data_IF_220240352897
#
_entry.id   IF_220240352897
#
_cell.length_a   1.000
_cell.length_b   1.000
_cell.length_c   1.000
_cell.angle_alpha   90.00
_cell.angle_beta   90.00
_cell.angle_gamma   90.00
#
_symmetry.space_group_name_H-M   'P 1'
#
loop_
_entity.id
_entity.type
_entity.pdbx_description
1 polymer ?
#
# COMPACT_ATOMS: atom_id res chain seq x y z
N UNK A 1 0.62 -1.94 -3.31
CA UNK A 1 1.18 -2.97 -2.85
C UNK A 1 2.80 -2.79 -3.58
N UNK A 2 3.46 -2.34 -4.74
CA UNK A 2 4.53 -2.31 -5.03
C UNK A 2 5.45 -1.94 -3.97
N UNK A 3 5.44 -0.95 -3.61
CA UNK A 3 6.45 -0.40 -2.97
C UNK A 3 6.73 -1.20 -1.71
N UNK A 4 6.30 -1.69 -0.78
CA UNK A 4 5.99 -2.95 0.20
C UNK A 4 6.43 -3.83 -0.09
N UNK A 5 6.82 -3.96 -1.14
CA UNK A 5 7.86 -5.38 -2.09
C UNK A 5 8.87 -5.47 -2.46
N UNK A 6 9.36 -4.09 -2.74
CA UNK A 6 10.36 -3.48 -3.45
C UNK A 6 11.93 -3.63 -2.51
N UNK A 7 12.93 -4.71 -2.84
CA UNK A 7 13.43 -4.90 -3.85
C UNK A 7 12.99 -6.52 -4.15
N UNK A 8 12.39 -6.80 -3.07
CA UNK A 8 12.50 -8.53 -2.95
C UNK A 8 11.38 -8.89 -4.14
N UNK A 9 10.05 -7.84 -4.47
CA UNK A 9 9.25 -8.53 -5.23
C UNK A 9 9.56 -7.72 -6.81
N UNK A 10 9.24 -8.52 -7.76
CA UNK A 10 9.71 -7.61 -9.23
C UNK A 10 8.19 -6.48 -9.04
N UNK A 11 8.71 -5.12 -9.41
CA UNK A 11 7.84 -4.28 -9.77
C UNK A 11 8.36 -3.19 -11.01
N UNK A 12 8.12 -2.31 -11.55
CA UNK A 12 8.46 -1.77 -12.76
C UNK A 12 7.86 -0.16 -11.88
N UNK A 13 7.37 0.13 -11.06
CA UNK A 13 7.29 0.83 -10.01
C UNK A 13 8.85 1.61 -9.36
N UNK A 14 8.50 2.86 -9.10
CA UNK A 14 9.57 3.81 -8.38
C UNK A 14 9.48 3.02 -6.89
N UNK A 15 10.88 2.92 -5.76
CA UNK A 15 10.36 3.08 -4.59
C UNK A 15 9.39 4.17 -4.02
N UNK A 16 8.62 3.88 -2.87
CA UNK A 16 7.97 5.14 -2.21
C UNK A 16 7.71 4.83 -0.80
N UNK A 17 8.21 5.35 0.05
CA UNK A 17 7.78 5.34 1.69
C UNK A 17 6.78 6.17 2.17
N UNK A 18 5.63 5.12 2.00
CA UNK A 18 4.25 5.82 2.78
C UNK A 18 3.50 5.04 3.61
N UNK A 19 3.26 5.51 4.95
CA UNK A 19 3.05 4.90 6.15
C UNK A 19 3.99 4.16 6.95
N UNK A 20 4.73 2.64 5.98
CA UNK A 20 5.57 1.96 6.37
C UNK A 20 6.91 2.05 5.49
N UNK A 21 7.80 2.27 6.53
CA UNK A 21 8.92 2.14 5.75
C UNK A 21 10.07 0.87 6.23
N UNK A 22 9.72 -0.17 6.03
CA UNK A 22 10.90 -1.43 5.81
C UNK A 22 12.24 -0.83 5.98
N UNK A 23 12.66 -0.32 4.94
CA UNK A 23 14.59 0.14 5.31
C UNK A 23 14.83 0.73 6.34
N UNK A 24 14.11 1.44 7.11
CA UNK A 24 14.77 2.52 8.38
C UNK A 24 14.03 2.23 9.27
N UNK A 25 12.82 0.70 9.20
CA UNK A 25 12.20 1.06 10.37
C UNK A 25 10.89 1.88 10.62
N UNK A 26 10.47 2.80 10.23
CA UNK A 26 9.28 3.66 10.57
C UNK A 26 8.50 3.54 10.00
N UNK A 27 7.32 3.48 10.89
CA UNK A 27 5.85 4.01 10.74
C UNK A 27 5.56 5.12 11.10
N UNK A 28 4.49 5.63 10.14
CA UNK A 28 3.94 6.61 10.05
C UNK A 28 2.27 6.65 10.28
N UNK A 29 1.38 6.35 11.25
CA UNK A 29 0.17 5.73 10.55
C UNK A 29 -0.88 6.43 10.45
N UNK A 30 -1.82 6.53 9.81
CA UNK A 30 -2.72 7.70 9.59
C UNK A 30 -3.90 7.23 11.09
N UNK A 31 -4.41 7.94 11.28
CA UNK A 31 -5.55 8.27 12.58
C UNK A 31 -4.95 7.22 13.80
N UNK A 32 -5.87 6.00 14.05
CA UNK A 32 -5.68 5.01 14.72
C UNK A 32 -5.31 3.70 14.11
N UNK A 33 -4.74 3.92 12.65
CA UNK A 33 -4.30 2.74 12.10
C UNK A 33 -5.91 1.54 11.70
N UNK A 34 -6.59 1.82 11.51
CA UNK A 34 -7.87 0.67 12.03
C UNK A 34 -8.62 0.60 10.10
N UNK A 35 -8.67 1.91 9.56
CA UNK A 35 -8.59 2.19 8.40
C UNK A 35 -8.83 1.22 7.70
N UNK A 36 -9.56 0.45 6.79
CA UNK A 36 -8.91 -0.67 5.93
C UNK A 36 -8.55 0.22 4.56
N UNK A 37 -7.73 -0.57 3.82
CA UNK A 37 -7.56 0.10 2.38
C UNK A 37 -7.18 -1.05 1.35
N UNK A 38 -8.12 -1.34 0.30
CA UNK A 38 -7.73 -2.12 -1.08
C UNK A 38 -6.16 -1.67 -1.62
N UNK A 39 -5.55 -3.22 -2.04
CA UNK A 39 -4.48 -2.97 -2.48
C UNK A 39 -4.14 -4.11 -3.79
N UNK A 40 -3.68 -3.52 -4.57
CA UNK A 40 -3.37 -4.51 -5.72
C UNK A 40 -1.66 -4.04 -6.44
N UNK A 41 -1.22 -5.23 -6.57
CA UNK A 41 0.10 -5.14 -6.86
C UNK A 41 0.10 -4.92 -8.82
N UNK A 42 0.96 -3.54 -9.02
CA UNK A 42 1.28 -3.58 -10.57
C UNK A 42 0.98 -4.75 -11.59
N UNK A 43 1.73 -5.82 -11.52
CA UNK A 43 1.81 -7.05 -11.94
C UNK A 43 0.20 -7.45 -12.57
N UNK A 44 -0.60 -7.66 -11.07
CA UNK A 44 -1.77 -8.04 -11.52
C UNK A 44 -2.99 -7.17 -11.60
N UNK A 45 -2.80 -6.05 -11.48
CA UNK A 45 -3.41 -4.74 -12.37
C UNK A 45 -3.48 -5.35 -13.37
N UNK A 46 -2.13 -5.59 -14.38
CA UNK A 46 -1.77 -5.33 -15.49
C UNK A 46 -2.66 -6.89 -16.15
N UNK A 47 -2.34 -7.71 -15.48
CA UNK A 47 -3.48 -9.45 -15.46
C UNK A 47 -4.86 -8.40 -15.51
N UNK A 48 -5.80 -8.18 -14.50
CA UNK A 48 -6.83 -7.52 -14.92
C UNK A 48 -7.17 -6.30 -15.99
N UNK A 49 -6.31 -5.94 -16.50
CA UNK A 49 -6.41 -4.94 -17.98
C UNK A 49 -6.60 -6.00 -19.15
N UNK A 50 -5.39 -7.08 -18.70
CA UNK A 50 -5.12 -8.24 -19.76
C UNK A 50 -6.82 -8.82 -20.11
N UNK A 51 -7.33 -9.27 -19.34
CA UNK A 51 -8.77 -9.88 -19.43
C UNK A 51 -9.69 -9.39 -19.50
N UNK A 52 -10.25 -7.50 -18.83
CA UNK A 52 -10.99 -7.08 -19.59
C UNK A 52 -10.55 -5.97 -20.88
N UNK A 53 -9.56 -6.19 -21.59
CA UNK A 53 -9.13 -5.85 -23.12
C UNK A 53 -10.05 -6.97 -23.84
N UNK A 54 -10.84 -8.19 -23.38
CA UNK A 54 -11.06 -9.59 -24.15
C UNK A 54 -12.55 -9.49 -24.00
N UNK A 55 -12.97 -8.18 -23.02
CA UNK A 55 -14.41 -8.47 -23.02
C UNK A 55 -15.43 -7.65 -23.97
N UNK A 56 -16.42 -7.62 -24.62
CA UNK A 56 -17.49 -7.20 -25.39
C UNK A 56 -17.80 -5.74 -25.07
N UNK A 57 -18.21 -5.75 -23.67
CA UNK A 57 -18.31 -4.59 -23.14
C UNK A 57 -17.84 -4.02 -21.24
N UNK A 58 -17.46 -2.92 -21.03
CA UNK A 58 -16.85 -2.59 -20.90
C UNK A 58 -17.49 -1.44 -19.82
N UNK A 59 -17.55 -1.77 -18.84
CA UNK A 59 -17.94 -0.38 -17.47
C UNK A 59 -17.37 0.81 -17.58
N UNK A 60 -17.97 1.65 -17.18
CA UNK A 60 -16.79 3.15 -16.85
C UNK A 60 -15.69 2.68 -15.69
N UNK A 61 -16.25 1.98 -14.78
CA UNK A 61 -15.42 2.06 -13.68
C UNK A 61 -15.30 0.28 -13.23
N UNK A 62 -14.14 -0.14 -13.18
CA UNK A 62 -13.85 -1.84 -12.97
C UNK A 62 -13.01 -1.94 -11.84
N UNK A 63 -13.64 -1.82 -10.42
CA UNK A 63 -12.83 -2.10 -9.04
C UNK A 63 -12.34 -3.87 -8.96
N UNK A 64 -10.83 -3.71 -8.68
CA UNK A 64 -10.82 -4.97 -8.39
C UNK A 64 -9.34 -4.53 -7.46
N UNK A 65 -9.21 -5.75 -6.09
CA UNK A 65 -8.01 -5.48 -5.26
C UNK A 65 -7.75 -7.01 -4.60
N UNK A 66 -6.29 -7.20 -4.68
CA UNK A 66 -5.60 -8.15 -3.99
C UNK A 66 -5.48 -8.73 -2.71
N UNK A 67 -5.87 -7.32 -1.74
CA UNK A 67 -6.09 -7.32 -0.31
C UNK A 67 -6.74 -6.51 -0.09
N UNK A 68 -7.41 -6.86 1.38
CA UNK A 68 -8.15 -5.49 2.19
C UNK A 68 -7.50 -5.71 3.87
N UNK A 69 -6.79 -4.75 4.16
CA UNK A 69 -5.97 -4.37 5.21
C UNK A 69 -6.15 -3.35 6.01
N UNK A 70 -5.68 -2.77 6.87
CA UNK A 70 -5.54 -1.56 7.22
C UNK A 70 -3.81 -1.02 7.68
N UNK A 71 -3.69 -0.11 7.45
CA UNK A 71 -2.24 0.34 7.77
C UNK A 71 -1.69 0.08 9.13
N UNK A 72 -2.61 -0.51 10.49
CA UNK A 72 -1.92 -0.89 11.53
C UNK A 72 -1.76 -2.05 11.49
N UNK A 73 -2.52 -3.10 10.93
CA UNK A 73 -2.26 -4.62 10.22
C UNK A 73 -1.18 -4.70 9.51
N UNK A 74 -0.97 -3.78 8.25
CA UNK A 74 0.48 -4.10 7.62
C UNK A 74 1.64 -3.55 8.48
N UNK A 75 1.40 -2.47 9.54
CA UNK A 75 2.29 -2.43 10.30
C UNK A 75 2.65 -3.81 11.56
N UNK A 76 1.83 -4.48 11.85
CA UNK A 76 1.83 -5.74 12.59
C UNK A 76 2.43 -6.60 12.12
N UNK A 77 1.98 -6.68 10.61
CA UNK A 77 2.49 -8.00 9.90
C UNK A 77 4.41 -7.39 9.68
N UNK A 78 4.40 -5.94 9.41
CA UNK A 78 6.03 -5.70 9.67
C UNK A 78 6.64 -6.34 10.53
N UNK A 79 6.50 -5.83 11.88
CA UNK A 79 7.32 -6.66 12.67
C UNK A 79 6.88 -7.64 12.81
N UNK A 80 6.03 -8.70 12.57
CA UNK A 80 6.60 -10.11 12.63
C UNK A 80 7.30 -10.12 11.55
N UNK A 81 7.61 -10.28 10.50
CA UNK A 81 8.25 -10.71 9.65
C UNK A 81 9.80 -10.53 9.61
N UNK A 82 10.03 -8.84 10.27
CA UNK A 82 11.23 -8.57 10.42
C UNK A 82 11.39 -8.66 11.54
N UNK A 83 10.76 -9.34 12.79
CA UNK A 83 11.33 -9.48 13.97
C UNK A 83 12.25 -8.46 14.77
N UNK A 84 12.11 -6.99 14.44
CA UNK A 84 12.61 -6.13 14.21
C UNK A 84 12.24 -5.32 15.32
N UNK A 85 12.58 -4.15 16.17
CA UNK A 85 11.53 -2.67 16.98
C UNK A 85 11.26 -1.77 15.84
N UNK A 86 10.50 -1.30 15.86
CA UNK A 86 10.25 0.12 15.22
C UNK A 86 10.05 1.12 15.69
N UNK A 87 10.16 2.72 14.84
CA UNK A 87 10.17 3.72 15.33
C UNK A 87 8.31 4.21 14.70
N UNK A 88 7.07 3.89 15.43
CA UNK A 88 6.02 4.26 15.28
C UNK A 88 5.46 5.67 15.67
N UNK A 89 4.87 6.42 14.51
CA UNK A 89 3.79 7.43 14.70
C UNK A 89 2.66 7.45 14.56
N UNK A 90 1.72 7.70 15.32
CA UNK A 90 0.15 7.78 14.75
C UNK A 90 0.31 9.43 14.63
N UNK A 91 -0.54 9.88 13.18
CA UNK A 91 -0.72 10.56 12.86
C UNK A 91 -2.43 11.18 13.03
N UNK A 92 -2.93 11.89 13.91
CA UNK A 92 -4.11 11.71 13.91
C UNK A 92 -5.11 12.90 13.11
N UNK A 93 -6.19 12.49 12.76
CA UNK A 93 -6.74 13.62 11.51
C UNK A 93 -6.63 15.06 11.53
N UNK A 94 -6.64 15.60 12.57
CA UNK A 94 -6.21 16.94 12.52
C UNK A 94 -5.09 17.63 12.47
N UNK A 95 -4.19 16.69 12.36
CA UNK A 95 -2.62 17.11 12.12
C UNK A 95 -2.39 16.79 10.79
N UNK A 96 -3.33 15.83 10.02
CA UNK A 96 -3.42 15.43 8.58
C UNK A 96 -4.45 16.24 7.48
N UNK A 97 -5.26 16.87 8.06
CA UNK A 97 -6.42 17.65 7.71
C UNK A 97 -5.76 19.36 7.65
N UNK A 98 -4.49 19.48 8.65
CA UNK A 98 -3.59 20.81 8.81
C UNK A 98 -2.61 20.48 8.06
N UNK A 99 -2.44 19.91 7.29
CA UNK A 99 -1.19 19.53 6.24
C UNK A 99 0.58 18.87 7.29
N UNK A 100 0.28 18.49 8.04
CA UNK A 100 1.11 18.64 9.37
C UNK A 100 1.53 17.14 9.23
N UNK A 101 1.29 15.98 8.38
CA UNK A 101 1.41 14.89 8.25
C UNK A 101 3.33 14.43 8.29
N UNK A 102 3.21 12.71 9.15
CA UNK A 102 4.58 12.86 9.54
C UNK A 102 5.51 12.35 8.38
N UNK A 103 5.66 13.08 6.98
CA UNK A 103 6.82 12.50 6.11
C UNK A 103 7.53 11.41 6.34
N UNK A 104 7.84 10.18 5.93
CA UNK A 104 8.83 9.01 6.15
C UNK A 104 10.26 9.23 4.91
N UNK A 105 11.39 9.07 5.54
CA UNK A 105 12.60 9.01 4.79
C UNK A 105 12.01 7.92 3.72
N UNK A 106 12.38 8.50 2.21
CA UNK A 106 11.76 8.06 1.04
C UNK A 106 13.05 7.16 0.63
N UNK A 107 12.78 6.09 0.03
CA UNK A 107 13.80 5.07 -0.23
C UNK A 107 14.51 4.96 -1.32
N UNK A 108 15.58 4.58 -1.54
CA UNK A 108 16.87 4.63 -2.40
C UNK A 108 15.98 4.64 -4.15
N UNK A 109 16.35 5.79 -4.60
CA UNK A 109 15.86 5.44 -6.04
C UNK A 109 14.39 6.30 -6.00
N UNK A 110 13.59 6.32 -4.99
CA UNK A 110 12.87 7.47 -5.05
C UNK A 110 12.18 8.47 -5.69
N UNK A 111 11.05 9.10 -6.13
CA UNK A 111 11.28 10.43 -7.08
C UNK A 111 11.46 11.84 -6.33
N UNK A 112 12.25 12.00 -6.83
CA UNK A 112 12.73 13.66 -5.73
C UNK A 112 11.62 14.65 -5.75
N UNK A 113 11.19 14.97 -4.78
CA UNK A 113 10.17 15.70 -4.22
C UNK A 113 10.48 16.50 -3.45
N UNK A 114 9.87 18.12 -3.24
CA UNK A 114 10.39 18.79 -2.35
C UNK A 114 9.22 18.81 -1.23
N UNK A 115 10.25 18.90 0.02
CA UNK A 115 9.55 18.50 1.21
C UNK A 115 8.16 18.57 1.65
N UNK A 116 7.70 20.16 1.33
CA UNK A 116 6.60 20.76 1.46
C UNK A 116 5.45 19.78 0.74
N UNK A 117 5.36 19.50 -0.83
CA UNK A 117 5.24 18.68 -1.70
C UNK A 117 4.76 17.31 -1.08
N UNK A 118 5.48 16.52 -0.79
CA UNK A 118 5.56 15.31 0.35
C UNK A 118 5.19 15.35 1.36
N UNK A 119 5.09 16.12 2.15
CA UNK A 119 4.16 16.46 3.22
C UNK A 119 2.51 16.63 3.02
N UNK A 120 2.08 17.36 2.06
CA UNK A 120 0.86 17.47 1.04
C UNK A 120 0.40 16.39 1.16
N UNK A 121 0.96 15.46 -0.06
CA UNK A 121 0.83 14.30 -0.42
C UNK A 121 0.43 13.37 0.73
N UNK A 122 1.15 13.30 2.31
CA UNK A 122 1.37 12.27 2.62
C UNK A 122 0.05 12.73 3.49
N UNK A 123 -0.18 13.83 3.82
CA UNK A 123 -1.35 14.51 4.83
C UNK A 123 -2.80 14.10 4.28
N UNK A 124 -2.97 14.65 2.85
CA UNK A 124 -3.60 13.85 1.92
C UNK A 124 -4.35 12.32 1.74
N UNK A 125 -2.88 11.88 1.79
CA UNK A 125 -3.65 10.40 1.38
C UNK A 125 -3.99 9.37 2.59
N UNK A 126 -3.09 10.18 3.99
CA UNK A 126 -3.72 9.72 5.44
C UNK A 126 -5.45 10.72 5.88
N UNK A 127 -5.79 11.61 4.77
CA UNK A 127 -7.19 11.84 5.22
C UNK A 127 -7.82 10.86 4.67
N UNK A 128 -7.76 11.00 3.24
CA UNK A 128 -8.40 9.60 2.56
C UNK A 128 -7.98 8.09 3.35
N UNK A 129 -7.27 7.66 3.97
CA UNK A 129 -6.88 7.00 4.55
C UNK A 129 -8.39 6.63 5.55
N UNK A 130 -7.90 8.07 5.96
CA UNK A 130 -8.54 7.56 7.78
C UNK A 130 -10.46 7.61 7.48
N UNK A 131 -10.40 8.37 6.35
CA UNK A 131 -12.33 9.02 6.15
C UNK A 131 -12.96 7.13 4.78
N UNK A 132 -11.83 6.30 5.09
CA UNK A 132 -12.36 5.43 4.02
C UNK A 132 -12.24 5.40 3.16
N UNK A 133 -11.86 6.35 2.10
CA UNK A 133 -12.07 6.54 0.98
C UNK A 133 -10.96 5.51 -0.13
N UNK A 134 -9.49 4.69 0.75
CA UNK A 134 -9.25 4.21 0.03
C UNK A 134 -10.01 2.72 0.42
N UNK A 135 -10.86 2.43 0.77
CA UNK A 135 -11.38 1.19 0.63
C UNK A 135 -12.57 1.08 -0.61
N UNK A 136 -11.78 0.57 -1.42
CA UNK A 136 -13.24 0.55 -2.92
C UNK A 136 -13.81 -0.85 -3.00
N UNK A 137 -13.59 -1.63 -1.58
CA UNK A 137 -14.42 -3.12 -1.63
C UNK A 137 -15.81 -3.06 -1.44
N UNK A 138 -16.15 -1.60 -1.53
CA UNK A 138 -17.50 -1.08 -1.59
C UNK A 138 -18.28 -0.55 -2.79
N UNK A 139 -17.22 -0.55 -3.48
CA UNK A 139 -17.80 0.21 -4.93
C UNK A 139 -18.08 -1.57 -6.06
N UNK A 140 -17.77 -2.74 -5.76
CA UNK A 140 -18.59 -3.74 -6.23
C UNK A 140 -17.33 -4.38 -6.53
N UNK A 141 -16.31 -5.18 -6.01
CA UNK A 141 -15.10 -6.02 -6.82
C UNK A 141 -15.64 -7.05 -7.88
N UNK A 142 -14.81 -6.72 -9.12
CA UNK A 142 -15.10 -7.29 -10.16
C UNK A 142 -14.38 -8.93 -10.06
N UNK A 143 -13.28 -8.84 -9.24
CA UNK A 143 -12.34 -10.21 -9.00
C UNK A 143 -12.81 -11.35 -9.04
N UNK A 144 -14.47 -11.93 -8.95
CA UNK A 144 -14.92 -12.90 -9.06
C UNK A 144 -15.30 -13.76 -10.40
N UNK A 145 -15.46 -12.64 -11.33
CA UNK A 145 -15.41 -12.46 -12.82
C UNK A 145 -13.95 -13.28 -13.30
N UNK A 146 -13.28 -13.08 -12.53
CA UNK A 146 -11.85 -13.76 -12.93
C UNK A 146 -11.21 -14.52 -12.32
N UNK A 147 -11.76 -15.66 -12.04
CA UNK A 147 -11.47 -16.84 -10.76
C UNK A 147 -9.82 -17.22 -11.35
N UNK A 148 -9.36 -17.36 -12.74
CA UNK A 148 -7.76 -17.37 -12.51
C UNK A 148 -6.72 -16.73 -12.44
N UNK A 149 -7.20 -15.45 -12.33
CA UNK A 149 -6.41 -14.48 -11.55
C UNK A 149 -6.55 -14.77 -10.20
N UNK A 150 -5.59 -14.84 -9.23
CA UNK A 150 -4.67 -15.05 -8.11
C UNK A 150 -3.67 -13.92 -7.85
N UNK A 151 -4.52 -12.26 -7.32
CA UNK A 151 -3.80 -11.19 -6.86
C UNK A 151 -3.22 -11.72 -5.89
N UNK A 152 -1.40 -11.15 -5.51
CA UNK A 152 -0.80 -11.05 -4.50
C UNK A 152 -1.19 -10.66 -3.32
N UNK A 153 -1.53 -11.27 -2.10
CA UNK A 153 -1.57 -9.98 -1.13
C UNK A 153 -0.42 -9.73 0.03
N UNK A 154 -0.92 -8.72 0.72
CA UNK A 154 -0.10 -7.89 1.55
C UNK A 154 0.85 -8.67 2.24
N UNK A 155 0.48 -10.02 2.55
CA UNK A 155 1.34 -11.37 3.24
C UNK A 155 2.29 -11.43 2.27
N UNK A 156 1.65 -12.08 1.56
CA UNK A 156 2.90 -12.71 0.21
C UNK A 156 3.81 -11.91 0.17
N UNK A 157 3.35 -10.56 -0.53
CA UNK A 157 4.44 -9.65 -0.88
C UNK A 157 5.45 -9.27 0.25
N UNK A 158 4.67 -9.11 1.51
CA UNK A 158 5.90 -8.85 2.77
C UNK A 158 6.69 -9.76 2.96
N UNK A 159 6.47 -11.29 3.19
CA UNK A 159 7.34 -11.91 3.45
C UNK A 159 8.01 -12.41 2.59
N UNK A 160 7.93 -12.30 0.69
CA UNK A 160 8.74 -12.49 -0.03
C UNK A 160 10.04 -11.10 -0.04
N UNK A 161 9.92 -10.75 0.47
CA UNK A 161 10.38 -8.89 0.53
C UNK A 161 11.39 -8.90 1.55
N UNK A 162 10.44 -9.04 2.38
CA UNK A 162 11.33 -8.60 3.71
C UNK A 162 11.91 -9.97 4.69
N UNK A 163 11.01 -11.11 4.58
CA UNK A 163 11.34 -12.42 5.58
C UNK A 163 12.85 -12.58 5.19
N UNK A 164 13.68 -12.55 6.07
CA UNK A 164 15.32 -13.04 5.93
C UNK A 164 15.44 -14.54 6.48
N UNK A 165 14.48 -14.83 7.15
CA UNK A 165 14.67 -16.17 6.97
C UNK A 165 14.30 -17.03 5.86
N UNK A 166 14.13 -16.77 4.91
CA UNK A 166 13.36 -17.46 3.32
C UNK A 166 14.78 -17.24 2.49
N UNK A 167 16.00 -16.34 3.38
CA UNK A 167 16.95 -16.05 2.55
C UNK A 167 18.45 -16.77 2.42
N UNK A 168 17.83 -17.99 2.58
CA UNK A 168 19.51 -19.06 3.06
C UNK A 168 18.77 -20.48 2.64
#
# INVERSE_FOLDING_TARGET
LDHYGIPGVSSNMKPFSYAIDFHNRQAAIPGDGTALVSSLHSNDLAKYIAVVLEQNDWPEHSAFAGDRISWGELFALAEEVTGAKWDITYDPIEKLESAQGTVLRQAQGAIEMPDEALRHMWSEFGTMAVKGLMDISKEGLRNDEFPNIKPMTVREVVEAAWDRRKSS
#
